data_IF_375284104966
#
_entry.id   IF_375284104966
#
_cell.length_a   1.000
_cell.length_b   1.000
_cell.length_c   1.000
_cell.angle_alpha   90.00
_cell.angle_beta   90.00
_cell.angle_gamma   90.00
#
_symmetry.space_group_name_H-M   'P 1'
#
loop_
_entity.id
_entity.type
_entity.pdbx_description
1 polymer ?
#
# COMPACT_ATOMS: atom_id res chain seq x y z
N UNK A 1 5.67 -4.24 3.88
CA UNK A 1 6.86 -3.75 3.86
C UNK A 1 7.29 -3.89 2.44
N UNK A 2 7.62 -3.08 1.78
CA UNK A 2 7.90 -2.61 0.47
C UNK A 2 9.48 -2.50 -0.23
N UNK A 3 9.87 -2.76 -0.59
CA UNK A 3 11.17 -3.64 -1.16
C UNK A 3 11.85 -2.36 -2.63
N UNK A 4 12.00 -1.56 -2.85
CA UNK A 4 12.18 -0.96 -4.30
C UNK A 4 12.79 -1.95 -4.57
N UNK A 5 13.00 -2.29 -6.19
CA UNK A 5 13.53 -2.85 -7.34
C UNK A 5 15.19 -2.04 -7.51
N UNK A 6 16.54 -2.74 -7.36
CA UNK A 6 17.68 -1.97 -7.80
C UNK A 6 18.24 -3.09 -8.69
N UNK A 7 17.88 -2.09 -10.17
CA UNK A 7 18.42 -2.63 -11.22
C UNK A 7 19.73 -1.96 -11.67
N UNK A 8 20.74 -3.00 -11.83
CA UNK A 8 22.04 -2.63 -12.89
C UNK A 8 22.22 -1.55 -13.55
N UNK A 9 23.36 -1.01 -13.78
CA UNK A 9 23.24 -0.03 -14.80
C UNK A 9 23.08 -0.20 -16.57
N UNK A 10 21.98 0.49 -16.98
CA UNK A 10 21.96 0.09 -18.53
C UNK A 10 20.27 -1.10 -18.27
N UNK A 11 20.34 -2.03 -17.74
CA UNK A 11 19.30 -2.30 -17.54
C UNK A 11 17.50 -1.87 -16.87
N UNK A 12 16.52 -1.73 -18.37
CA UNK A 12 14.99 -0.82 -18.00
C UNK A 12 14.36 -2.15 -17.78
N UNK A 13 14.12 -2.31 -17.17
CA UNK A 13 12.83 -3.42 -16.59
C UNK A 13 11.36 -2.50 -16.34
N UNK A 14 10.40 -3.20 -16.62
CA UNK A 14 9.05 -2.22 -15.37
C UNK A 14 9.05 -2.93 -14.01
N UNK A 15 9.82 -3.66 -13.61
CA UNK A 15 10.17 -4.14 -12.47
C UNK A 15 10.50 -2.67 -11.01
N UNK A 16 9.31 -2.71 -10.27
CA UNK A 16 9.02 -1.60 -9.63
C UNK A 16 9.53 -2.36 -8.16
N UNK A 17 9.69 -3.14 -7.75
CA UNK A 17 10.11 -4.21 -6.30
C UNK A 17 9.45 -5.13 -6.34
N UNK A 18 9.74 -5.57 -4.65
CA UNK A 18 9.08 -6.66 -3.81
C UNK A 18 7.90 -5.91 -2.60
N UNK A 19 6.65 -6.39 -2.34
CA UNK A 19 5.70 -6.62 -1.38
C UNK A 19 5.58 -8.05 -0.62
N UNK A 20 5.90 -7.51 0.34
CA UNK A 20 5.91 -8.43 1.64
C UNK A 20 4.55 -8.38 3.05
N UNK A 21 3.69 -9.44 2.39
CA UNK A 21 2.76 -8.97 3.54
C UNK A 21 2.54 -10.39 4.64
N UNK A 22 2.27 -9.79 5.65
CA UNK A 22 2.48 -10.76 6.75
C UNK A 22 0.80 -11.04 7.00
N UNK A 23 0.47 -12.26 6.49
CA UNK A 23 -0.84 -12.97 6.43
C UNK A 23 -1.47 -13.10 8.42
N UNK A 24 -0.95 -13.16 9.27
CA UNK A 24 -1.50 -13.58 9.98
C UNK A 24 -1.76 -12.20 11.13
N UNK A 25 -0.28 -10.81 10.50
CA UNK A 25 -1.10 -9.79 11.24
C UNK A 25 -2.12 -9.01 10.53
N UNK A 26 -1.89 -8.65 9.27
CA UNK A 26 -3.34 -8.47 8.42
C UNK A 26 -4.63 -8.94 9.16
N UNK A 27 -4.78 -10.25 8.90
CA UNK A 27 -5.98 -10.86 9.68
C UNK A 27 -6.34 -10.51 11.28
N UNK A 28 -5.52 -9.98 12.32
CA UNK A 28 -5.03 -9.40 13.50
C UNK A 28 -6.06 -8.21 13.12
N UNK A 29 -5.00 -7.49 12.45
CA UNK A 29 -5.30 -5.92 12.63
C UNK A 29 -7.16 -6.12 11.72
N UNK A 30 -7.72 -6.55 10.71
CA UNK A 30 -8.84 -6.48 10.20
C UNK A 30 -9.58 -6.86 11.09
N UNK A 31 -9.62 -7.64 12.50
CA UNK A 31 -10.36 -7.67 13.10
C UNK A 31 -10.82 -6.93 14.20
N UNK A 32 -9.36 -6.35 14.84
CA UNK A 32 -8.90 -5.23 15.65
C UNK A 32 -9.42 -3.43 15.66
N UNK A 33 -9.55 -3.71 13.76
CA UNK A 33 -10.36 -2.40 13.17
C UNK A 33 -11.52 -2.30 12.47
N UNK A 34 -12.34 -3.97 13.04
CA UNK A 34 -13.82 -3.99 12.41
C UNK A 34 -13.77 -4.00 10.91
N UNK A 35 -12.56 -4.28 9.72
CA UNK A 35 -12.37 -4.49 8.77
C UNK A 35 -12.74 -5.49 8.22
N UNK A 36 -13.52 -5.66 6.94
CA UNK A 36 -13.24 -6.82 5.99
C UNK A 36 -11.86 -7.15 5.80
N UNK A 37 -11.64 -8.67 5.55
CA UNK A 37 -10.42 -9.22 5.66
C UNK A 37 -9.56 -8.91 4.41
N UNK A 38 -10.56 -8.79 3.35
CA UNK A 38 -10.29 -8.57 2.12
C UNK A 38 -10.38 -7.31 2.10
N UNK A 39 -10.58 -6.21 2.42
CA UNK A 39 -10.58 -4.75 2.60
C UNK A 39 -9.45 -4.48 3.04
N UNK A 40 -9.09 -5.18 4.49
CA UNK A 40 -7.83 -4.58 4.63
C UNK A 40 -6.46 -5.34 3.93
N UNK A 41 -6.56 -6.19 3.25
CA UNK A 41 -5.75 -6.44 2.24
C UNK A 41 -5.66 -5.72 1.27
N UNK A 42 -6.91 -5.49 0.21
CA UNK A 42 -6.56 -3.91 -0.55
C UNK A 42 -5.66 -3.40 0.09
N UNK A 43 -6.06 -2.50 1.16
CA UNK A 43 -5.15 -1.54 1.61
C UNK A 43 -4.19 -1.54 1.92
N UNK A 44 -3.40 -2.43 2.43
CA UNK A 44 -2.16 -3.17 2.54
C UNK A 44 -1.42 -3.00 1.04
N UNK A 45 -1.75 -3.38 -0.03
CA UNK A 45 -1.34 -3.94 -0.98
C UNK A 45 -1.19 -2.62 -2.06
N UNK A 46 -2.31 -1.72 -1.45
CA UNK A 46 -2.51 -0.06 -2.65
C UNK A 46 -1.36 0.28 -1.52
N UNK A 47 -1.41 1.08 -0.17
CA UNK A 47 -0.24 1.56 0.38
C UNK A 47 1.11 1.14 0.33
N UNK A 48 1.08 -0.25 0.06
CA UNK A 48 3.06 -0.94 -0.54
C UNK A 48 3.25 -0.55 -1.34
N UNK A 49 2.29 -0.60 -2.67
CA UNK A 49 2.32 -0.16 -4.08
C UNK A 49 2.92 1.02 -3.98
N UNK A 50 1.81 2.39 -3.70
CA UNK A 50 2.85 3.46 -3.32
C UNK A 50 3.78 3.82 -2.84
N UNK A 51 4.26 3.13 -1.68
CA UNK A 51 6.04 3.11 -1.45
C UNK A 51 6.98 2.96 -2.54
N UNK A 52 6.74 1.72 -3.67
CA UNK A 52 7.49 1.17 -4.26
C UNK A 52 7.00 2.20 -5.68
N UNK A 53 6.27 3.04 -5.83
CA UNK A 53 6.07 4.06 -6.43
C UNK A 53 6.62 5.41 -6.25
N UNK A 54 7.03 5.50 -5.10
CA UNK A 54 8.11 6.47 -4.47
C UNK A 54 6.75 7.67 -3.36
N UNK A 55 6.10 7.22 -3.02
CA UNK A 55 5.19 7.98 -2.41
C UNK A 55 5.90 7.24 -0.86
N UNK A 56 5.73 8.71 0.09
CA UNK A 56 6.15 8.27 1.34
C UNK A 56 4.80 9.01 1.92
N UNK A 57 5.13 8.90 3.57
CA UNK A 57 4.17 9.44 4.52
C UNK A 57 4.80 10.28 6.03
N UNK A 58 6.10 10.46 5.74
CA UNK A 58 7.02 10.55 6.78
C UNK A 58 6.52 12.35 7.54
N UNK A 59 6.00 13.15 6.20
CA UNK A 59 5.52 14.13 7.06
C UNK A 59 3.71 14.62 6.53
N UNK A 60 3.52 15.37 7.01
CA UNK A 60 1.92 15.57 7.05
C UNK A 60 1.49 16.05 5.54
N UNK A 61 2.39 16.58 4.98
CA UNK A 61 1.77 16.73 4.03
C UNK A 61 1.86 15.72 3.06
N UNK A 62 2.84 15.30 2.83
CA UNK A 62 3.15 13.37 2.35
C UNK A 62 2.23 12.68 2.50
N UNK A 63 1.90 12.65 3.83
CA UNK A 63 0.71 11.29 4.43
C UNK A 63 -0.27 12.79 3.65
N UNK A 64 -1.24 13.26 3.91
CA UNK A 64 -2.16 13.73 3.23
C UNK A 64 -2.40 13.27 1.35
N UNK A 65 -1.24 13.56 1.05
CA UNK A 65 -0.91 12.91 -0.57
C UNK A 65 -1.25 11.71 -0.84
N UNK A 66 -0.65 10.87 -0.10
CA UNK A 66 -0.63 9.81 -0.25
C UNK A 66 -2.16 8.91 0.25
N UNK A 67 -2.65 9.47 1.35
CA UNK A 67 -3.68 9.23 1.82
C UNK A 67 -5.09 9.22 0.82
N UNK A 68 -4.55 10.48 -0.20
CA UNK A 68 -5.74 11.02 -0.63
C UNK A 68 -5.88 9.74 -1.87
N UNK A 69 -4.76 9.47 -2.94
CA UNK A 69 -4.35 8.32 -3.68
C UNK A 69 -5.25 7.19 -2.82
N UNK A 70 -4.68 6.87 -1.86
CA UNK A 70 -5.15 5.50 -1.67
C UNK A 70 -6.59 5.68 -1.70
N UNK A 71 -7.82 6.69 -0.90
CA UNK A 71 -9.13 6.84 -1.04
C UNK A 71 -9.22 6.80 -2.35
N UNK A 72 -9.03 7.32 -3.40
CA UNK A 72 -9.18 7.09 -4.44
C UNK A 72 -8.97 5.92 -5.26
N UNK A 73 -7.85 5.20 -4.95
CA UNK A 73 -7.85 3.75 -5.52
C UNK A 73 -8.74 2.60 -4.79
N UNK A 74 -8.84 2.83 -3.55
CA UNK A 74 -9.68 2.02 -2.48
C UNK A 74 -11.19 1.78 -3.39
N UNK A 75 -11.21 3.32 -3.20
CA UNK A 75 -13.01 3.72 -4.23
C UNK A 75 -13.30 3.04 -5.17
N UNK A 76 -12.27 2.53 -6.26
CA UNK A 76 -12.17 2.18 -7.66
C UNK A 76 -12.16 0.61 -7.40
N UNK A 77 -12.18 0.26 -6.31
CA UNK A 77 -11.95 -1.20 -5.86
C UNK A 77 -13.12 -1.51 -5.19
N UNK A 78 -13.95 -0.99 -4.63
CA UNK A 78 -15.37 -0.89 -4.15
C UNK A 78 -14.81 -1.18 -2.54
N UNK A 79 -13.81 -0.61 -2.21
CA UNK A 79 -13.61 -0.50 -0.78
C UNK A 79 -13.94 0.78 -0.31
N UNK A 80 -14.47 0.49 1.01
CA UNK A 80 -14.21 1.85 2.10
C UNK A 80 -13.05 2.88 2.34
N UNK A 81 -13.50 4.07 2.62
CA UNK A 81 -12.43 4.74 2.94
C UNK A 81 -11.95 3.88 4.58
N UNK A 82 -10.28 3.46 4.54
CA UNK A 82 -9.92 3.19 5.41
C UNK A 82 -8.92 3.97 6.62
N UNK A 83 -9.58 5.09 6.38
CA UNK A 83 -8.77 6.13 7.72
C UNK A 83 -9.99 6.55 8.26
#
# INVERSE_FOLDING_TARGET
LSFPAELPAGLKLPLIGDLVICAPVVAREAVDQGKHLRDHYAHMTVHGTLHLLGHDHENDADAERMEALERKILTQLGVADPY
#
